data_IF_371423537766
#
_entry.id   IF_371423537766
#
_cell.length_a   1.000
_cell.length_b   1.000
_cell.length_c   1.000
_cell.angle_alpha   90.00
_cell.angle_beta   90.00
_cell.angle_gamma   90.00
#
_symmetry.space_group_name_H-M   'P 1'
#
loop_
_entity.id
_entity.type
_entity.pdbx_description
1 polymer ?
#
# COMPACT_ATOMS: atom_id res chain seq x y z
N UNK A 1 41.65 -35.45 -17.15
CA UNK A 1 41.42 -36.91 -17.36
C UNK A 1 39.71 -37.13 -16.44
N UNK A 2 39.02 -37.12 -17.21
CA UNK A 2 37.46 -37.00 -16.92
C UNK A 2 37.00 -38.27 -17.23
N UNK A 3 36.98 -39.71 -16.16
CA UNK A 3 36.58 -40.80 -16.84
C UNK A 3 34.75 -40.76 -16.31
N UNK A 4 34.57 -40.76 -18.28
CA UNK A 4 32.97 -41.00 -18.43
C UNK A 4 32.96 -42.85 -18.33
N UNK A 5 32.13 -42.82 -17.37
CA UNK A 5 31.59 -44.13 -16.37
C UNK A 5 29.94 -44.15 -17.56
N UNK A 6 30.26 -45.20 -18.62
CA UNK A 6 29.31 -45.35 -19.36
C UNK A 6 28.35 -46.35 -18.09
N UNK A 7 26.82 -46.28 -18.36
CA UNK A 7 26.31 -46.88 -17.45
C UNK A 7 24.96 -47.59 -18.77
N UNK A 8 25.26 -49.02 -18.51
CA UNK A 8 24.44 -50.03 -19.46
C UNK A 8 23.26 -49.91 -19.28
N UNK A 9 22.35 -49.73 -20.17
CA UNK A 9 20.59 -50.16 -20.38
C UNK A 9 20.48 -51.79 -20.06
N UNK A 10 20.23 -52.06 -18.67
CA UNK A 10 19.33 -53.43 -18.93
C UNK A 10 18.28 -53.19 -19.07
N UNK A 11 17.78 -53.66 -20.26
CA UNK A 11 16.80 -54.45 -20.88
C UNK A 11 15.96 -54.91 -19.59
N UNK A 12 15.12 -55.34 -18.27
CA UNK A 12 14.96 -56.09 -17.75
C UNK A 12 12.94 -55.30 -18.02
N UNK A 13 12.45 -56.51 -18.37
CA UNK A 13 11.44 -56.69 -18.85
C UNK A 13 10.13 -55.68 -17.77
N UNK A 14 9.38 -54.69 -17.68
CA UNK A 14 8.12 -54.50 -17.03
C UNK A 14 7.40 -55.52 -17.49
N UNK A 15 6.51 -55.97 -16.26
CA UNK A 15 5.62 -56.72 -16.19
C UNK A 15 4.68 -56.10 -16.72
N UNK A 16 3.84 -56.18 -18.56
CA UNK A 16 2.78 -56.41 -18.13
C UNK A 16 1.67 -55.15 -17.28
N UNK A 17 1.34 -53.93 -18.36
CA UNK A 17 0.11 -53.67 -18.28
C UNK A 17 -0.82 -54.22 -16.86
N UNK A 18 -1.04 -53.67 -16.08
CA UNK A 18 -2.07 -54.10 -15.09
C UNK A 18 -2.82 -53.05 -15.54
N UNK A 19 -3.82 -53.51 -16.16
CA UNK A 19 -5.31 -53.45 -16.25
C UNK A 19 -5.78 -51.99 -15.57
N UNK A 20 -5.77 -51.17 -16.31
CA UNK A 20 -6.76 -49.92 -15.90
C UNK A 20 -8.23 -50.80 -15.15
N UNK A 21 -8.68 -50.87 -14.48
CA UNK A 21 -9.76 -51.05 -13.40
C UNK A 21 -10.11 -49.14 -13.47
N UNK A 22 -10.53 -48.67 -13.88
CA UNK A 22 -11.45 -47.43 -14.17
C UNK A 22 -12.44 -47.93 -12.45
N UNK A 23 -12.11 -47.44 -11.41
CA UNK A 23 -12.70 -47.45 -10.46
C UNK A 23 -13.93 -47.15 -10.78
N UNK A 24 -14.53 -47.46 -10.95
CA UNK A 24 -16.14 -47.72 -11.12
C UNK A 24 -16.72 -46.72 -9.95
N UNK A 25 -16.56 -46.21 -9.64
CA UNK A 25 -17.05 -45.44 -7.94
C UNK A 25 -18.38 -45.62 -8.18
N UNK A 26 -18.84 -46.16 -6.95
CA UNK A 26 -20.52 -46.66 -6.89
C UNK A 26 -21.42 -45.50 -6.71
N UNK A 27 -22.69 -45.36 -7.20
CA UNK A 27 -23.38 -44.22 -7.66
C UNK A 27 -23.15 -43.51 -5.88
N UNK A 28 -23.38 -44.20 -5.30
CA UNK A 28 -23.14 -43.67 -4.06
C UNK A 28 -22.46 -42.96 -3.34
N UNK A 29 -21.19 -43.52 -3.78
CA UNK A 29 -19.46 -42.89 -3.50
C UNK A 29 -19.67 -41.45 -4.10
N UNK A 30 -20.19 -41.70 -5.97
CA UNK A 30 -20.31 -39.94 -6.47
C UNK A 30 -21.04 -39.06 -5.83
N UNK A 31 -22.38 -39.82 -5.24
CA UNK A 31 -23.09 -38.90 -4.64
C UNK A 31 -22.80 -38.22 -3.59
N UNK A 32 -22.10 -38.98 -2.96
CA UNK A 32 -21.17 -38.43 -1.37
C UNK A 32 -20.25 -37.65 -1.94
N UNK A 33 -19.43 -37.36 -3.15
CA UNK A 33 -18.84 -37.00 -3.45
C UNK A 33 -19.22 -35.43 -3.93
N UNK A 34 -20.26 -35.49 -4.90
CA UNK A 34 -21.41 -34.26 -5.88
C UNK A 34 -21.74 -33.53 -4.60
N UNK A 35 -22.11 -34.42 -3.13
CA UNK A 35 -22.65 -33.65 -1.80
C UNK A 35 -21.33 -33.14 -1.30
N UNK A 36 -20.11 -33.25 -0.99
CA UNK A 36 -19.34 -32.90 -0.31
C UNK A 36 -18.62 -31.47 -1.05
N UNK A 37 -18.65 -32.07 -2.94
CA UNK A 37 -18.22 -30.70 -3.92
C UNK A 37 -19.51 -29.45 -4.02
N UNK A 38 -20.58 -30.09 -3.83
CA UNK A 38 -22.08 -29.04 -3.90
C UNK A 38 -21.80 -28.40 -2.54
N UNK A 39 -21.67 -28.68 -1.30
CA UNK A 39 -22.11 -28.50 -0.06
C UNK A 39 -22.20 -26.85 0.25
N UNK A 40 -23.43 -27.02 -0.01
CA UNK A 40 -23.31 -25.54 0.21
C UNK A 40 -23.53 -24.85 1.31
N UNK A 41 -23.25 -25.95 2.54
CA UNK A 41 -23.15 -25.26 3.91
C UNK A 41 -21.81 -25.24 4.26
N UNK A 42 -20.63 -25.24 3.27
CA UNK A 42 -19.57 -24.26 3.33
C UNK A 42 -20.18 -22.77 3.62
N UNK A 43 -20.17 -22.14 4.20
CA UNK A 43 -20.45 -21.04 4.77
C UNK A 43 -19.00 -20.55 4.63
N UNK A 44 -18.56 -20.17 3.09
CA UNK A 44 -17.03 -19.31 2.90
C UNK A 44 -17.68 -17.71 4.17
N UNK A 45 -16.71 -17.58 4.83
CA UNK A 45 -16.48 -16.34 5.91
C UNK A 45 -16.78 -15.30 5.23
N UNK A 46 -18.26 -15.21 5.58
CA UNK A 46 -18.44 -13.84 5.15
C UNK A 46 -18.01 -12.56 5.45
N UNK A 47 -17.30 -11.67 4.40
CA UNK A 47 -16.21 -10.55 4.38
C UNK A 47 -17.63 -9.70 4.95
N UNK A 48 -17.26 -8.89 6.23
CA UNK A 48 -17.33 -7.66 6.69
C UNK A 48 -17.81 -6.21 6.02
N UNK A 49 -18.54 -6.35 4.96
CA UNK A 49 -18.38 -5.35 4.01
C UNK A 49 -19.33 -4.07 4.93
N UNK A 50 -19.97 -4.32 6.02
CA UNK A 50 -20.61 -3.21 6.73
C UNK A 50 -19.71 -2.00 7.33
N UNK A 51 -18.64 -2.90 7.91
CA UNK A 51 -18.17 -1.58 8.85
C UNK A 51 -16.34 -1.11 8.05
N UNK A 52 -16.17 -0.43 8.45
CA UNK A 52 -14.41 0.25 7.51
C UNK A 52 -13.67 -0.46 7.84
N UNK A 53 -12.77 -0.55 6.76
CA UNK A 53 -11.30 -1.25 7.03
C UNK A 53 -11.03 -1.18 8.37
N UNK A 54 -10.40 0.12 8.61
CA UNK A 54 -9.76 0.75 9.72
C UNK A 54 -9.84 0.20 11.01
N UNK A 55 -11.18 -0.13 11.55
CA UNK A 55 -11.58 -1.41 12.42
C UNK A 55 -11.31 -2.52 12.59
N UNK A 56 -10.84 -3.13 11.63
CA UNK A 56 -10.58 -4.87 11.23
C UNK A 56 -9.08 -4.84 11.80
N UNK A 57 -8.28 -3.69 12.07
CA UNK A 57 -6.54 -4.09 12.23
C UNK A 57 -6.82 -4.38 13.56
N UNK A 58 -4.99 -5.38 13.18
CA UNK A 58 -4.91 -5.81 14.67
C UNK A 58 -3.87 -4.65 15.13
N UNK A 59 -3.98 -4.51 16.36
CA UNK A 59 -3.13 -3.26 16.99
C UNK A 59 -1.97 -4.27 17.76
N UNK A 60 -0.94 -3.51 18.44
CA UNK A 60 -0.10 -4.00 19.28
C UNK A 60 -0.70 -3.54 20.68
N UNK A 61 0.09 -3.51 21.40
CA UNK A 61 -0.26 -3.17 22.83
C UNK A 61 0.39 -1.70 23.12
N UNK A 62 1.21 -0.85 22.44
CA UNK A 62 1.19 0.25 22.11
C UNK A 62 -0.05 1.18 21.55
N UNK A 63 -0.76 0.68 20.73
CA UNK A 63 -1.87 1.18 19.50
C UNK A 63 -1.73 0.74 18.59
N UNK A 64 -0.34 0.52 17.74
CA UNK A 64 0.00 0.71 16.76
C UNK A 64 -0.30 -0.51 15.88
N UNK A 65 -1.21 0.07 14.45
CA UNK A 65 -1.49 -1.41 13.86
C UNK A 65 0.59 -1.95 13.42
N UNK A 66 -0.03 -3.52 13.42
CA UNK A 66 1.13 -4.60 13.42
C UNK A 66 1.68 -4.34 11.72
N UNK A 67 0.42 -3.93 10.57
CA UNK A 67 0.98 -3.50 9.19
C UNK A 67 1.58 -2.26 9.34
N UNK A 68 2.41 -1.89 8.16
CA UNK A 68 3.20 -0.98 7.94
C UNK A 68 2.51 -0.09 6.84
N UNK A 69 1.48 -0.88 6.03
CA UNK A 69 1.15 -0.13 4.98
C UNK A 69 -0.33 -0.94 4.95
N UNK A 70 -1.24 0.70 4.58
CA UNK A 70 -2.56 0.49 4.46
C UNK A 70 -2.93 0.77 2.71
N UNK A 71 -3.87 -0.01 2.47
CA UNK A 71 -4.61 0.22 0.87
C UNK A 71 -5.71 0.64 1.11
N UNK A 72 -6.10 1.74 0.44
CA UNK A 72 -7.29 2.71 0.40
C UNK A 72 -7.74 2.96 -1.17
N UNK A 73 -9.32 2.79 -1.94
CA UNK A 73 -10.05 2.61 -2.94
C UNK A 73 -10.49 4.59 -2.94
N UNK A 74 -10.06 4.97 -3.65
CA UNK A 74 -11.02 6.22 -3.84
C UNK A 74 -11.94 6.10 -5.26
N UNK A 75 -13.44 6.37 -3.85
CA UNK A 75 -14.28 5.57 -5.21
C UNK A 75 -14.84 6.59 -5.71
N UNK A 76 -14.36 8.32 -6.32
CA UNK A 76 -14.83 8.94 -6.95
C UNK A 76 -13.95 8.94 -8.19
N UNK A 77 -12.70 8.39 -7.97
CA UNK A 77 -12.04 7.65 -9.50
C UNK A 77 -12.19 6.63 -9.90
N UNK A 78 -12.87 5.76 -9.09
CA UNK A 78 -13.09 4.03 -9.26
C UNK A 78 -14.20 4.30 -10.36
N UNK A 79 -13.93 2.96 -11.54
CA UNK A 79 -15.15 2.91 -12.20
C UNK A 79 -16.17 2.01 -12.54
N UNK A 80 -15.66 0.70 -11.54
CA UNK A 80 -15.66 -0.32 -11.04
C UNK A 80 -16.04 -1.00 -12.10
N UNK A 81 -14.44 -1.28 -12.54
CA UNK A 81 -13.85 -2.55 -13.64
C UNK A 81 -13.89 -4.01 -12.47
N UNK A 82 -13.92 -4.34 -11.52
CA UNK A 82 -13.96 -5.52 -11.04
C UNK A 82 -13.05 -5.99 -10.82
N UNK A 83 -11.55 -5.65 -11.55
CA UNK A 83 -10.24 -6.56 -11.51
C UNK A 83 -10.06 -6.43 -10.15
N UNK A 84 -10.05 -5.37 -9.38
CA UNK A 84 -9.02 -5.35 -7.82
C UNK A 84 -9.86 -6.95 -7.26
N UNK A 85 -11.28 -6.65 -7.58
CA UNK A 85 -12.00 -7.66 -6.07
C UNK A 85 -11.89 -9.08 -7.29
N UNK A 86 -11.55 -9.17 -8.04
CA UNK A 86 -11.24 -10.67 -9.04
C UNK A 86 -9.51 -11.23 -8.57
N UNK A 87 -8.57 -10.08 -8.98
CA UNK A 87 -7.40 -10.84 -8.01
C UNK A 87 -7.19 -10.86 -6.44
N UNK A 88 -7.36 -9.84 -5.45
CA UNK A 88 -7.62 -9.82 -3.99
C UNK A 88 -9.05 -9.60 -2.99
N UNK A 89 -9.10 -10.98 -3.77
CA UNK A 89 -10.89 -11.52 -3.13
C UNK A 89 -11.06 -11.11 -1.61
N UNK A 90 -9.91 -11.29 -0.56
CA UNK A 90 -9.94 -11.14 0.68
C UNK A 90 -9.49 -9.92 1.03
N UNK A 91 -9.17 -9.14 0.24
CA UNK A 91 -8.65 -7.44 0.40
C UNK A 91 -9.63 -6.45 -0.13
N UNK A 92 -10.46 -6.55 -1.62
CA UNK A 92 -11.45 -5.66 -2.38
C UNK A 92 -12.47 -6.45 -2.24
N UNK A 93 -13.86 -5.78 -2.04
CA UNK A 93 -15.43 -6.57 -2.32
C UNK A 93 -15.38 -5.00 -3.70
N UNK A 94 -16.91 -5.28 -4.24
CA UNK A 94 -17.30 -4.46 -4.97
C UNK A 94 -18.66 -3.82 -4.29
N UNK A 95 -19.21 -2.63 -3.91
CA UNK A 95 -19.83 -2.32 -3.19
C UNK A 95 -21.60 -1.93 -4.59
N UNK A 96 -22.33 -2.55 -3.86
CA UNK A 96 -23.39 -2.68 -5.01
C UNK A 96 -24.56 -1.11 -5.31
N UNK A 97 -24.25 -0.51 -4.21
CA UNK A 97 -25.00 0.71 -4.36
C UNK A 97 -24.62 1.98 -5.80
N UNK A 98 -23.36 2.30 -4.90
CA UNK A 98 -21.99 2.81 -6.33
C UNK A 98 -21.58 1.97 -7.34
N UNK A 99 -21.44 0.25 -7.56
CA UNK A 99 -20.67 0.03 -8.38
C UNK A 99 -19.38 0.29 -8.08
N UNK A 100 -18.84 0.33 -6.86
CA UNK A 100 -17.17 1.14 -6.43
C UNK A 100 -16.67 -0.14 -5.77
N UNK A 101 -15.37 -0.34 -5.81
CA UNK A 101 -14.60 -1.08 -5.43
C UNK A 101 -14.33 -0.53 -3.73
N UNK A 102 -14.03 -0.94 -3.24
CA UNK A 102 -14.02 -0.91 -1.27
C UNK A 102 -13.04 -1.93 -0.76
N UNK A 103 -11.99 -1.51 0.04
CA UNK A 103 -11.03 -2.45 0.85
C UNK A 103 -12.05 -2.55 2.16
N UNK A 104 -12.68 -4.36 2.00
CA UNK A 104 -12.96 -4.27 3.67
C UNK A 104 -11.97 -4.87 5.08
N UNK A 105 -10.95 -5.36 4.53
CA UNK A 105 -9.78 -6.41 5.20
C UNK A 105 -8.37 -6.01 4.56
N UNK A 106 -7.99 -5.29 5.25
CA UNK A 106 -6.32 -4.96 5.09
C UNK A 106 -5.03 -5.74 5.31
N UNK A 107 -5.66 -7.30 5.96
CA UNK A 107 -5.10 -8.62 5.93
C UNK A 107 -5.05 -9.41 5.43
N UNK A 108 -6.28 -9.52 4.48
CA UNK A 108 -6.90 -10.36 3.50
C UNK A 108 -6.41 -11.48 2.58
N UNK A 109 -5.45 -11.19 1.99
CA UNK A 109 -4.65 -11.16 0.58
C UNK A 109 -3.07 -10.91 1.02
N UNK A 110 -1.79 -11.22 0.38
CA UNK A 110 -0.84 -11.31 0.33
C UNK A 110 -0.32 -10.01 -0.52
N UNK A 111 0.42 -9.79 0.11
CA UNK A 111 1.26 -8.11 -0.34
C UNK A 111 0.98 -8.22 -1.97
N UNK A 112 1.70 -8.82 -2.32
CA UNK A 112 1.98 -9.26 -3.82
C UNK A 112 0.80 -9.16 -4.63
N UNK A 113 -0.39 -9.49 -3.94
CA UNK A 113 -2.13 -10.19 -5.26
C UNK A 113 -2.53 -8.04 -4.47
N UNK A 114 -1.94 -7.79 -3.47
CA UNK A 114 -2.60 -6.16 -3.50
C UNK A 114 -2.08 -5.27 -4.40
N UNK A 115 -0.59 -5.57 -4.55
CA UNK A 115 0.37 -5.04 -5.36
C UNK A 115 -0.27 -5.41 -7.04
N UNK A 116 -0.14 -6.35 -7.57
CA UNK A 116 -0.85 -6.52 -8.77
C UNK A 116 -2.12 -6.19 -9.19
N UNK A 117 -3.23 -5.89 -8.37
CA UNK A 117 -4.79 -5.08 -8.25
C UNK A 117 -4.26 -3.51 -8.14
N UNK A 118 -3.50 -3.52 -7.69
CA UNK A 118 -2.92 -1.74 -7.81
C UNK A 118 -2.73 -1.63 -9.73
N UNK A 119 -1.80 -2.53 -9.54
CA UNK A 119 -0.76 -2.15 -11.21
C UNK A 119 -1.92 -2.11 -12.13
N UNK A 120 -2.57 -3.14 -12.17
CA UNK A 120 -3.59 -3.64 -13.07
C UNK A 120 -4.61 -2.49 -13.33
N UNK A 121 -5.00 -1.55 -12.17
CA UNK A 121 -6.27 -0.69 -11.93
C UNK A 121 -5.88 0.26 -13.37
N UNK A 122 -6.78 0.55 -14.31
CA UNK A 122 -7.09 1.50 -15.54
C UNK A 122 -6.92 2.64 -15.24
N UNK A 123 -7.47 3.26 -13.98
CA UNK A 123 -7.40 4.81 -14.00
C UNK A 123 -6.52 4.70 -12.42
N UNK A 124 -6.01 4.23 -11.96
CA UNK A 124 -4.95 3.88 -10.77
C UNK A 124 -5.88 4.19 -9.37
N UNK A 125 -7.01 4.56 -9.15
CA UNK A 125 -7.72 4.51 -8.34
C UNK A 125 -7.29 3.92 -6.63
N UNK A 126 -6.29 2.97 -6.59
CA UNK A 126 -6.18 2.31 -5.41
C UNK A 126 -4.76 3.12 -4.95
N UNK A 127 -4.31 3.23 -3.64
CA UNK A 127 -3.52 4.03 -3.18
C UNK A 127 -3.00 3.65 -2.13
N UNK A 128 -1.52 3.42 -1.60
CA UNK A 128 -1.33 3.16 0.04
C UNK A 128 -0.90 4.33 0.65
N UNK A 129 -2.00 4.45 1.67
CA UNK A 129 -2.31 5.21 2.36
C UNK A 129 -1.12 5.34 4.20
N UNK A 130 -0.97 5.62 4.92
CA UNK A 130 -0.60 5.92 6.45
C UNK A 130 -2.02 5.54 7.07
N UNK A 131 -1.97 4.89 8.35
CA UNK A 131 -3.37 4.78 9.11
C UNK A 131 -3.88 5.72 9.83
N UNK A 132 -3.21 6.99 9.83
CA UNK A 132 -3.74 8.19 10.33
C UNK A 132 -4.18 8.66 8.92
N UNK A 133 -4.34 8.78 7.65
CA UNK A 133 -4.67 8.67 6.54
C UNK A 133 -6.16 7.77 6.46
N UNK A 134 -5.94 6.53 6.73
CA UNK A 134 -6.98 5.40 6.36
C UNK A 134 -8.24 6.31 7.56
N UNK A 135 -7.87 6.04 8.29
CA UNK A 135 -9.01 6.18 9.54
C UNK A 135 -9.47 8.01 9.01
N UNK A 136 -8.59 9.43 8.29
CA UNK A 136 -9.77 9.94 7.75
C UNK A 136 -10.28 10.01 6.64
N UNK A 137 -9.67 9.25 5.94
CA UNK A 137 -10.61 8.52 4.70
C UNK A 137 -12.06 8.04 4.54
N UNK A 138 -11.95 7.10 5.06
CA UNK A 138 -13.09 6.00 5.42
C UNK A 138 -14.07 7.08 6.24
N UNK A 139 -13.38 7.80 7.45
CA UNK A 139 -14.75 8.88 7.81
C UNK A 139 -15.31 10.18 7.20
N UNK A 140 -14.11 10.73 6.24
CA UNK A 140 -14.68 11.51 5.29
C UNK A 140 -15.72 10.72 4.33
N UNK A 141 -15.20 9.03 4.12
CA UNK A 141 -16.29 8.65 3.07
C UNK A 141 -17.73 8.43 3.39
N UNK A 142 -18.21 8.52 4.85
CA UNK A 142 -19.72 8.54 4.61
C UNK A 142 -20.54 9.78 4.48
N UNK A 143 -19.67 10.71 4.60
CA UNK A 143 -20.52 11.84 3.99
C UNK A 143 -20.31 12.47 2.28
N UNK A 144 -19.51 11.01 1.71
CA UNK A 144 -19.48 11.70 -0.23
C UNK A 144 -20.40 11.18 -0.56
N UNK A 145 -20.59 11.95 -1.58
CA UNK A 145 -22.36 11.81 -2.38
C UNK A 145 -21.52 11.50 -3.79
N UNK A 146 -21.59 10.19 -4.17
CA UNK A 146 -20.73 9.43 -5.63
C UNK A 146 -22.01 9.96 -6.69
N UNK A 147 -22.03 10.82 -7.07
CA UNK A 147 -22.79 11.36 -8.49
C UNK A 147 -22.34 10.82 -9.30
N UNK A 148 -23.07 9.47 -9.87
CA UNK A 148 -22.69 8.83 -11.34
C UNK A 148 -22.64 9.63 -12.28
N UNK A 149 -23.98 10.29 -12.64
CA UNK A 149 -24.43 11.39 -13.52
C UNK A 149 -23.36 13.07 -13.77
N UNK A 150 -22.21 13.36 -12.86
CA UNK A 150 -21.57 13.98 -12.82
C UNK A 150 -20.71 13.81 -12.98
N UNK A 151 -20.32 12.64 -13.12
CA UNK A 151 -18.90 11.98 -13.71
C UNK A 151 -18.61 11.76 -14.90
N UNK A 152 -19.89 11.69 -16.20
CA UNK A 152 -20.01 12.21 -17.25
C UNK A 152 -19.72 13.65 -17.91
N UNK A 153 -20.03 14.40 -17.11
CA UNK A 153 -19.64 15.98 -17.05
C UNK A 153 -18.35 16.25 -16.73
N UNK A 154 -17.52 16.15 -15.19
CA UNK A 154 -16.23 16.29 -15.08
C UNK A 154 -15.55 15.43 -16.07
N UNK A 155 -15.65 14.57 -17.12
CA UNK A 155 -14.64 14.29 -18.22
C UNK A 155 -14.35 14.93 -18.82
N UNK A 156 -15.04 16.29 -19.25
CA UNK A 156 -15.32 17.71 -20.32
C UNK A 156 -14.09 18.17 -19.88
N UNK A 157 -14.15 18.36 -18.36
CA UNK A 157 -13.49 19.72 -17.79
C UNK A 157 -11.86 18.79 -17.10
N UNK A 158 -11.48 17.77 -17.34
CA UNK A 158 -10.04 16.89 -17.20
C UNK A 158 -9.87 17.28 -16.18
N UNK A 159 -10.45 17.58 -14.86
CA UNK A 159 -10.25 17.46 -13.70
C UNK A 159 -10.83 16.16 -12.99
N UNK A 160 -10.16 15.01 -12.45
CA UNK A 160 -10.63 14.34 -11.20
C UNK A 160 -10.77 15.21 -10.52
N UNK A 161 -12.05 15.38 -10.16
CA UNK A 161 -12.84 16.24 -8.69
C UNK A 161 -12.40 15.15 -7.37
N UNK A 162 -11.39 14.68 -6.96
CA UNK A 162 -11.53 14.29 -5.63
C UNK A 162 -11.60 15.43 -5.05
N UNK A 163 -12.56 15.01 -4.16
CA UNK A 163 -13.34 16.11 -2.77
C UNK A 163 -11.84 16.95 -2.21
N UNK A 164 -11.57 17.83 -1.42
CA UNK A 164 -10.69 18.41 -0.57
C UNK A 164 -11.18 17.49 0.39
N UNK A 165 -9.82 16.63 0.61
CA UNK A 165 -9.66 15.69 1.98
C UNK A 165 -8.91 16.18 2.50
N UNK A 166 -8.47 15.68 4.21
CA UNK A 166 -7.70 16.38 5.44
C UNK A 166 -6.76 15.24 4.83
N UNK A 167 -6.43 14.24 4.53
CA UNK A 167 -5.73 13.23 4.09
C UNK A 167 -4.20 13.83 3.41
N UNK A 168 -3.06 13.48 4.20
CA UNK A 168 -1.96 14.09 3.86
C UNK A 168 -1.86 13.76 2.45
N UNK A 169 -1.94 12.48 2.26
CA UNK A 169 -1.73 11.84 0.99
C UNK A 169 -2.58 12.28 0.08
N UNK A 170 -3.87 13.30 0.12
CA UNK A 170 -4.66 13.75 -1.07
C UNK A 170 -4.30 14.65 -1.27
N UNK A 171 -4.00 15.57 0.22
CA UNK A 171 -4.12 17.53 -0.02
C UNK A 171 -3.02 18.00 -0.68
N UNK A 172 -2.01 17.49 -0.07
CA UNK A 172 -0.59 17.51 -0.66
C UNK A 172 0.06 18.18 -1.62
N UNK A 173 -0.69 17.72 -3.04
CA UNK A 173 -0.61 18.37 -4.08
C UNK A 173 0.90 17.27 -4.82
N UNK A 174 1.64 16.87 -3.52
CA UNK A 174 2.30 15.77 -4.25
C UNK A 174 1.69 14.33 -5.25
N UNK A 175 2.48 14.03 -6.17
CA UNK A 175 2.12 13.05 -7.29
C UNK A 175 1.34 12.12 -6.20
N UNK A 176 0.20 10.96 -6.32
CA UNK A 176 -0.13 9.88 -5.63
C UNK A 176 0.71 8.82 -5.98
N UNK A 177 0.75 8.10 -4.74
CA UNK A 177 2.02 7.15 -4.38
C UNK A 177 1.87 5.93 -5.53
N UNK A 178 0.66 5.75 -6.59
CA UNK A 178 0.36 5.28 -7.41
C UNK A 178 0.95 5.31 -8.82
N UNK A 179 1.72 6.43 -8.56
CA UNK A 179 1.98 6.82 -10.22
C UNK A 179 3.50 7.29 -10.15
N UNK A 180 4.64 6.96 -8.73
CA UNK A 180 6.03 7.06 -8.29
C UNK A 180 6.32 6.67 -9.34
N UNK A 181 7.25 7.53 -10.05
CA UNK A 181 8.06 7.25 -11.29
C UNK A 181 9.66 7.14 -10.44
N UNK A 182 9.91 6.78 -9.46
CA UNK A 182 11.09 6.43 -8.77
C UNK A 182 11.74 8.03 -8.29
N UNK A 183 10.49 9.06 -7.82
CA UNK A 183 11.09 10.18 -6.83
C UNK A 183 10.80 10.11 -5.52
N UNK A 184 10.75 8.80 -4.71
CA UNK A 184 11.05 9.33 -3.26
C UNK A 184 10.05 9.92 -2.68
N UNK A 185 9.10 10.11 -2.04
CA UNK A 185 8.85 11.69 -1.20
C UNK A 185 9.46 11.04 0.23
N UNK A 186 9.43 12.89 1.31
CA UNK A 186 9.95 12.62 2.41
C UNK A 186 8.84 11.72 3.13
N UNK A 187 7.54 12.32 3.28
CA UNK A 187 5.95 11.24 3.12
C UNK A 187 6.02 10.57 2.78
N UNK A 188 6.43 9.30 2.60
CA UNK A 188 6.37 8.08 1.62
C UNK A 188 5.23 7.10 2.34
N UNK A 189 3.99 6.72 2.45
CA UNK A 189 3.06 5.73 2.96
C UNK A 189 3.69 4.46 2.94
N UNK A 190 4.41 4.16 2.07
CA UNK A 190 5.23 3.08 1.76
C UNK A 190 6.32 2.64 2.76
N UNK A 191 6.40 3.95 2.74
CA UNK A 191 7.92 3.68 3.63
C UNK A 191 8.12 4.07 5.14
N UNK A 192 7.03 4.80 5.83
CA UNK A 192 7.49 5.69 6.78
C UNK A 192 7.82 7.12 6.09
N UNK A 193 7.39 8.23 7.10
CA UNK A 193 7.94 9.50 7.16
C UNK A 193 9.28 9.52 6.91
N UNK A 194 10.09 9.81 5.86
CA UNK A 194 11.89 10.32 5.83
C UNK A 194 12.41 8.78 6.00
N UNK A 195 12.04 7.71 5.56
CA UNK A 195 12.29 6.42 5.34
C UNK A 195 12.57 5.68 3.96
N UNK A 196 12.12 6.38 3.35
CA UNK A 196 11.82 5.77 1.94
C UNK A 196 13.44 5.86 1.58
N UNK A 197 13.84 4.72 0.58
CA UNK A 197 15.51 4.76 0.05
C UNK A 197 16.06 5.66 -0.09
N UNK A 198 14.91 5.95 -1.85
CA UNK A 198 15.09 6.21 -2.73
C UNK A 198 14.79 7.93 -2.49
N UNK A 199 14.45 8.41 -1.21
CA UNK A 199 14.33 9.77 -0.96
C UNK A 199 15.53 9.88 0.32
N UNK A 200 16.00 8.98 0.72
CA UNK A 200 17.34 8.54 1.72
C UNK A 200 18.88 9.19 0.70
N UNK A 201 18.47 8.45 -0.73
CA UNK A 201 20.03 8.21 -1.19
C UNK A 201 20.41 9.72 -1.88
N UNK A 202 18.35 10.23 -2.38
CA UNK A 202 18.51 11.88 -2.79
C UNK A 202 19.00 12.75 -1.78
N UNK A 203 18.32 12.52 -0.39
CA UNK A 203 19.21 13.56 0.38
C UNK A 203 20.83 13.31 0.90
N UNK A 204 20.81 12.28 0.96
CA UNK A 204 22.69 11.85 1.03
C UNK A 204 23.51 13.05 -0.42
N UNK A 205 23.16 12.83 -1.20
CA UNK A 205 23.00 13.16 -2.49
C UNK A 205 23.24 15.07 -2.15
N UNK A 206 22.55 15.42 -2.12
CA UNK A 206 22.07 16.95 -1.57
C UNK A 206 23.22 17.40 -0.39
N UNK A 207 22.96 16.42 0.19
CA UNK A 207 24.02 16.81 1.42
C UNK A 207 25.15 16.99 1.12
N UNK A 208 25.97 15.74 0.28
CA UNK A 208 27.57 15.57 -0.39
C UNK A 208 27.48 17.04 -1.48
N UNK A 209 26.33 17.34 -1.78
CA UNK A 209 26.48 18.75 -2.87
C UNK A 209 26.60 20.21 -2.35
N UNK A 210 25.75 19.94 -1.10
CA UNK A 210 25.79 21.12 -0.30
C UNK A 210 27.48 21.09 0.57
N UNK A 211 28.04 20.00 1.21
CA UNK A 211 28.95 20.08 1.53
C UNK A 211 30.39 20.63 0.44
N UNK A 212 30.29 19.82 -0.60
CA UNK A 212 30.86 19.84 -1.98
C UNK A 212 30.84 21.77 -2.47
N UNK A 213 29.61 22.44 -2.27
CA UNK A 213 29.77 23.90 -2.26
C UNK A 213 30.53 24.60 -1.32
N UNK A 214 30.72 24.40 -0.43
CA UNK A 214 31.94 25.03 0.97
C UNK A 214 30.27 26.33 1.65
N UNK A 215 28.90 26.09 0.52
CA UNK A 215 28.12 26.75 1.82
C UNK A 215 27.61 26.14 3.29
N UNK A 216 28.07 24.86 3.13
CA UNK A 216 27.97 24.61 4.95
C UNK A 216 29.12 25.37 5.70
N UNK A 217 29.89 24.79 5.23
CA UNK A 217 30.98 25.56 6.46
C UNK A 217 31.10 27.40 6.31
N UNK A 218 30.73 27.78 5.18
CA UNK A 218 30.70 29.27 5.54
C UNK A 218 29.00 29.38 5.94
N UNK A 219 28.15 28.60 6.55
CA UNK A 219 26.98 28.91 7.23
C UNK A 219 27.51 28.74 8.66
N UNK A 220 28.12 27.36 9.28
CA UNK A 220 28.66 27.26 10.13
C UNK A 220 29.23 28.11 10.80
N UNK A 221 30.47 29.04 10.08
CA UNK A 221 31.23 30.17 10.13
C UNK A 221 30.15 31.93 10.27
N UNK A 222 29.54 31.71 9.76
CA UNK A 222 28.89 32.44 10.12
C UNK A 222 27.94 32.47 11.54
N UNK A 223 27.48 31.23 11.31
CA UNK A 223 26.93 31.16 12.87
C UNK A 223 27.07 30.99 14.22
N UNK A 224 28.47 30.52 13.94
CA UNK A 224 29.82 30.92 15.24
C UNK A 224 29.91 32.73 15.32
N UNK A 225 30.00 33.31 14.42
CA UNK A 225 30.73 34.72 14.88
C UNK A 225 29.03 35.32 14.70
N UNK A 226 27.99 34.95 14.63
CA UNK A 226 26.57 35.42 15.06
C UNK A 226 26.80 35.24 16.99
N UNK A 227 27.44 33.76 17.25
CA UNK A 227 27.55 33.50 18.51
C UNK A 227 28.02 33.70 19.34
N UNK A 228 29.62 34.41 18.78
CA UNK A 228 30.28 34.98 19.20
C UNK A 228 29.39 36.79 19.31
N UNK A 229 28.84 37.45 18.65
CA UNK A 229 28.26 38.37 19.18
C UNK A 229 27.14 38.40 20.07
N UNK A 230 25.93 37.40 19.96
CA UNK A 230 25.33 37.19 21.21
C UNK A 230 25.88 36.76 22.30
N UNK A 231 27.10 36.10 22.70
CA UNK A 231 28.09 35.81 23.79
C UNK A 231 28.81 37.38 24.68
N UNK A 232 29.25 38.35 23.77
CA UNK A 232 29.46 39.51 23.90
C UNK A 232 28.79 40.59 24.34
N UNK A 233 27.52 40.58 23.79
CA UNK A 233 26.45 41.76 24.06
C UNK A 233 25.81 40.79 26.01
N UNK A 234 25.17 39.71 25.46
CA UNK A 234 25.12 39.55 26.83
C UNK A 234 26.24 39.31 28.22
N UNK A 235 27.70 39.32 28.03
CA UNK A 235 28.94 39.74 28.70
C UNK A 235 28.83 40.84 29.27
N UNK A 236 28.49 41.97 28.07
CA UNK A 236 28.53 43.44 28.20
C UNK A 236 27.70 44.09 29.70
N UNK A 237 26.37 43.03 29.59
CA UNK A 237 25.11 43.30 30.25
C UNK A 237 24.88 42.85 31.80
N UNK A 238 25.84 42.00 32.10
CA UNK A 238 25.94 40.83 32.80
C UNK A 238 26.74 42.12 34.21
N UNK A 239 28.16 42.67 33.01
CA UNK A 239 28.91 43.60 33.56
C UNK A 239 28.85 44.90 34.40
N UNK A 240 27.59 45.88 33.93
CA UNK A 240 26.68 46.50 34.24
C UNK A 240 26.04 46.26 35.68
N UNK A 241 25.34 45.19 35.54
CA UNK A 241 24.71 44.51 37.08
C UNK A 241 25.48 44.19 38.38
N UNK A 242 27.10 43.75 37.63
CA UNK A 242 27.71 43.63 39.26
C UNK A 242 28.52 44.97 39.58
N UNK A 243 28.67 46.11 38.43
CA UNK A 243 29.01 47.48 38.80
C UNK A 243 28.13 48.46 39.62
N UNK A 244 27.40 48.15 39.62
CA UNK A 244 25.92 49.12 40.67
C UNK A 244 25.92 48.36 42.07
#
# INVERSE_FOLDING_TARGET
MASVAAIAWSSSLLPHRQSGAALRMSSSDREGLLDALWDSSRETPTANTAEASHLHLELDEDGEPLQARFTYVDEHSCIGCTYCATTARGTFFMEEDHGRARVFDQAGDSDELVQEAIDSCPVSCIHYVSHEDLVILEKEREGQQINNAQRLRSQQEGTAAVPPTQAKSFSSGAMRCTNCPGRGCADCPMFGVGENPVYLDRKAVREERRRASGEAQAEEERQRREQLIIDSIFKAEGAVEEGA
#
